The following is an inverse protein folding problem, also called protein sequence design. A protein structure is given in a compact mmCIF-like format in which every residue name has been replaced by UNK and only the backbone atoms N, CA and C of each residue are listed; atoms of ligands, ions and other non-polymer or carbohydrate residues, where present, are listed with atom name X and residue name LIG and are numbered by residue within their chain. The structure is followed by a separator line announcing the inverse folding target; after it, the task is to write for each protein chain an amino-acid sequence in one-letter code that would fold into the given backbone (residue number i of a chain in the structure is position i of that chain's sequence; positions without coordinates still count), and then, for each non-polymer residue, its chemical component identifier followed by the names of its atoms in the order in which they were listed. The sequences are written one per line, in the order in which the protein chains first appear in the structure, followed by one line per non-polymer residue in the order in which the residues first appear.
data_IF_739812917876
#
_entry.id   IF_739812917876
#
_cell.length_a   1.000
_cell.length_b   1.000
_cell.length_c   1.000
_cell.angle_alpha   90.00
_cell.angle_beta   90.00
_cell.angle_gamma   90.00
#
_symmetry.space_group_name_H-M   'P 1'
#
loop_
_entity.id
_entity.type
_entity.pdbx_description
1 polymer ?
#
# COMPACT_ATOMS: atom_id res chain seq x y z
N UNK A 1 -20.79 -5.40 4.36
CA UNK A 1 -19.96 -5.01 3.22
C UNK A 1 -21.05 -4.68 1.74
N UNK A 2 -21.54 -3.37 1.51
CA UNK A 2 -22.04 -3.41 0.18
C UNK A 2 -20.93 -2.62 -0.57
N UNK A 3 -21.07 -3.58 -1.86
CA UNK A 3 -19.88 -3.01 -2.68
C UNK A 3 -20.51 -2.12 -4.09
N UNK A 4 -19.64 -1.14 -3.78
CA UNK A 4 -19.78 -0.31 -4.84
C UNK A 4 -20.53 -0.94 -6.45
N UNK A 5 -20.97 -0.66 -7.25
CA UNK A 5 -21.72 -1.14 -8.44
C UNK A 5 -20.18 -1.35 -9.40
N UNK A 6 -19.99 -0.59 -9.38
CA UNK A 6 -18.32 -0.73 -10.43
C UNK A 6 -17.66 -2.09 -9.80
N UNK A 7 -17.45 -2.22 -8.79
CA UNK A 7 -16.59 -3.67 -8.01
C UNK A 7 -17.70 -4.56 -8.04
N UNK A 8 -18.89 -4.69 -8.16
CA UNK A 8 -20.00 -5.91 -8.36
C UNK A 8 -19.70 -6.39 -9.24
N UNK A 9 -19.44 -5.39 -10.97
CA UNK A 9 -19.81 -5.71 -12.35
C UNK A 9 -18.50 -6.11 -12.78
N UNK A 10 -17.25 -5.69 -12.06
CA UNK A 10 -15.67 -6.48 -12.00
C UNK A 10 -15.75 -7.45 -11.76
N UNK A 11 -15.87 -7.96 -10.48
CA UNK A 11 -16.12 -9.16 -9.63
C UNK A 11 -16.85 -10.11 -10.71
N UNK A 12 -18.15 -9.93 -11.27
CA UNK A 12 -19.09 -10.64 -11.93
C UNK A 12 -18.44 -10.88 -13.00
N UNK A 13 -17.93 -9.91 -14.09
CA UNK A 13 -16.76 -10.30 -15.40
C UNK A 13 -15.86 -11.38 -15.13
N UNK A 14 -15.26 -11.28 -13.76
CA UNK A 14 -13.80 -12.46 -13.86
C UNK A 14 -14.47 -13.69 -13.07
N UNK A 15 -15.89 -14.00 -12.58
CA UNK A 15 -15.93 -14.49 -11.50
C UNK A 15 -16.40 -16.36 -11.78
N UNK A 16 -15.68 -16.79 -13.87
CA UNK A 16 -15.60 -17.70 -14.26
C UNK A 16 -14.01 -18.08 -14.15
N UNK A 17 -13.65 -17.50 -14.28
CA UNK A 17 -11.71 -17.46 -14.58
C UNK A 17 -11.24 -17.80 -13.03
N UNK A 18 -12.24 -16.72 -11.94
CA UNK A 18 -11.80 -17.40 -10.88
C UNK A 18 -11.93 -18.53 -10.25
N UNK A 19 -13.42 -18.88 -10.11
CA UNK A 19 -13.59 -20.06 -10.18
C UNK A 19 -12.49 -21.43 -10.55
N UNK A 20 -12.42 -21.45 -11.82
CA UNK A 20 -11.38 -21.76 -12.26
C UNK A 20 -9.96 -22.11 -11.87
N UNK A 21 -9.30 -20.99 -11.31
CA UNK A 21 -8.53 -20.43 -10.80
C UNK A 21 -8.59 -21.55 -8.93
N UNK A 22 -9.25 -21.04 -8.60
CA UNK A 22 -9.23 -22.04 -7.21
C UNK A 22 -10.07 -23.79 -7.48
N UNK A 23 -10.48 -24.11 -8.10
CA UNK A 23 -10.11 -25.41 -8.87
C UNK A 23 -8.94 -26.11 -9.17
N UNK A 24 -8.05 -25.23 -9.93
CA UNK A 24 -7.03 -25.89 -10.02
C UNK A 24 -5.72 -25.54 -8.42
N UNK A 25 -6.42 -24.58 -7.77
CA UNK A 25 -5.31 -24.50 -6.71
C UNK A 25 -5.83 -25.99 -6.01
N UNK A 26 -6.68 -26.32 -5.55
CA UNK A 26 -7.30 -27.49 -4.67
C UNK A 26 -6.85 -28.75 -5.47
N UNK A 27 -6.42 -28.63 -6.53
CA UNK A 27 -5.66 -30.29 -7.18
C UNK A 27 -4.24 -30.11 -6.55
N UNK A 28 -3.44 -29.10 -6.75
CA UNK A 28 -1.90 -29.13 -6.73
C UNK A 28 -1.78 -29.76 -4.92
N UNK A 29 -2.22 -29.90 -4.30
CA UNK A 29 -2.20 -30.45 -2.97
C UNK A 29 -2.11 -31.85 -3.28
N UNK A 30 -2.33 -32.66 -4.06
CA UNK A 30 -2.29 -33.99 -3.95
C UNK A 30 -1.38 -34.22 -5.80
N UNK A 31 -1.11 -33.28 -6.17
CA UNK A 31 -0.23 -33.17 -7.41
C UNK A 31 1.32 -33.60 -7.39
N UNK A 32 1.78 -34.46 -7.77
CA UNK A 32 2.98 -34.49 -8.47
C UNK A 32 4.11 -34.51 -9.12
N UNK A 33 3.48 -33.62 -10.53
CA UNK A 33 3.70 -33.05 -11.43
C UNK A 33 5.43 -32.07 -11.26
N UNK A 34 5.27 -31.49 -10.11
CA UNK A 34 6.20 -30.53 -10.09
C UNK A 34 7.66 -31.48 -8.88
N UNK A 35 8.85 -31.02 -9.39
CA UNK A 35 10.06 -31.27 -8.93
C UNK A 35 9.68 -31.83 -7.35
N UNK A 36 10.45 -32.80 -6.79
CA UNK A 36 9.61 -32.75 -5.30
C UNK A 36 10.50 -31.61 -4.67
N UNK A 37 11.48 -31.37 -4.71
CA UNK A 37 12.27 -29.96 -4.13
C UNK A 37 11.19 -28.99 -4.20
N UNK A 38 10.76 -28.32 -5.22
CA UNK A 38 9.27 -27.25 -5.12
C UNK A 38 8.34 -27.59 -4.72
N UNK A 39 7.59 -28.55 -4.32
CA UNK A 39 6.47 -29.19 -3.87
C UNK A 39 5.47 -28.76 -2.49
N UNK A 40 6.54 -28.40 -1.73
CA UNK A 40 6.48 -27.69 -0.52
C UNK A 40 5.87 -26.66 -0.65
N UNK A 41 6.59 -25.67 -1.34
CA UNK A 41 6.63 -24.06 -1.96
C UNK A 41 5.36 -23.80 -2.26
N UNK A 42 5.22 -24.87 -3.49
CA UNK A 42 3.69 -24.73 -4.15
C UNK A 42 2.33 -24.28 -3.46
N UNK A 43 2.34 -26.12 -2.72
CA UNK A 43 1.53 -26.72 -1.44
C UNK A 43 0.88 -25.63 -0.73
N UNK A 44 2.20 -24.95 0.06
CA UNK A 44 1.86 -23.76 1.13
C UNK A 44 1.61 -22.61 0.24
N UNK A 45 1.85 -21.79 -0.98
CA UNK A 45 1.11 -21.26 -1.43
C UNK A 45 -0.27 -21.20 -2.27
N UNK A 46 -0.29 -22.38 -2.60
CA UNK A 46 -1.67 -22.87 -3.06
C UNK A 46 -2.63 -22.67 -1.94
N UNK A 47 -2.08 -23.48 -0.14
CA UNK A 47 -2.63 -23.79 0.56
C UNK A 47 -3.43 -22.04 1.48
N UNK A 48 -2.31 -21.43 1.14
CA UNK A 48 -2.60 -19.89 1.44
C UNK A 48 -3.63 -18.99 0.49
N UNK A 49 -3.63 -19.35 -1.08
CA UNK A 49 -4.68 -18.43 -1.51
C UNK A 49 -5.58 -19.21 -1.32
N UNK A 50 -6.06 -20.29 -1.43
CA UNK A 50 -7.46 -21.15 -1.27
C UNK A 50 -7.67 -20.34 0.53
N UNK A 51 -7.03 -20.26 1.21
CA UNK A 51 -7.15 -19.56 2.90
C UNK A 51 -7.62 -17.58 2.78
N UNK A 52 -7.56 -17.21 1.66
CA UNK A 52 -7.56 -15.90 1.03
C UNK A 52 -8.72 -16.09 0.36
N UNK A 53 -9.23 -16.77 -0.24
CA UNK A 53 -10.56 -17.67 -0.78
C UNK A 53 -11.84 -17.78 0.11
N UNK A 54 -11.72 -18.39 1.43
CA UNK A 54 -12.12 -18.43 2.37
C UNK A 54 -12.24 -17.07 2.97
N UNK A 55 -11.62 -16.47 3.14
CA UNK A 55 -11.75 -15.46 3.66
C UNK A 55 -12.51 -14.10 3.45
N UNK A 56 -12.42 -14.44 1.67
CA UNK A 56 -13.22 -13.36 0.97
C UNK A 56 -14.62 -14.23 1.05
N UNK A 57 -14.61 -14.93 0.87
CA UNK A 57 -16.49 -15.99 1.10
C UNK A 57 -16.77 -15.38 2.39
N UNK A 58 -16.22 -15.35 3.50
CA UNK A 58 -16.44 -15.05 5.04
C UNK A 58 -16.39 -12.92 4.98
N UNK A 59 -16.17 -12.34 4.25
CA UNK A 59 -16.35 -11.05 4.44
C UNK A 59 -17.52 -10.74 3.14
N UNK A 60 -17.61 -11.35 2.08
CA UNK A 60 -18.50 -10.66 1.06
C UNK A 60 -19.99 -11.32 2.06
N UNK A 61 -20.39 -12.41 2.48
CA UNK A 61 -21.76 -13.38 3.11
C UNK A 61 -21.34 -12.33 4.66
N UNK A 62 -20.86 -11.54 4.87
CA UNK A 62 -20.75 -10.41 6.34
C UNK A 62 -20.93 -11.47 7.50
N UNK A 63 -20.43 -13.04 7.36
CA UNK A 63 -20.24 -13.55 8.31
C UNK A 63 -19.53 -12.83 9.63
N UNK A 64 -17.83 -12.14 8.87
CA UNK A 64 -16.73 -11.79 9.60
C UNK A 64 -17.49 -10.62 10.42
N UNK A 65 -18.54 -10.23 10.14
CA UNK A 65 -18.92 -8.96 11.28
C UNK A 65 -19.71 -9.52 12.98
N UNK A 66 -19.80 -11.08 12.42
CA UNK A 66 -20.41 -11.73 13.74
C UNK A 66 -19.59 -12.46 14.33
N UNK A 67 -17.93 -12.23 13.88
CA UNK A 67 -16.51 -12.74 14.43
C UNK A 67 -16.66 -12.31 15.73
N UNK A 68 -16.21 -12.97 16.87
CA UNK A 68 -15.70 -12.56 18.24
C UNK A 68 -14.19 -11.83 18.13
N UNK A 69 -13.74 -10.87 19.01
CA UNK A 69 -12.93 -10.59 19.15
C UNK A 69 -11.99 -11.55 19.12
N UNK A 70 -11.65 -12.47 19.62
CA UNK A 70 -11.00 -13.40 19.42
C UNK A 70 -10.64 -14.62 18.47
N UNK A 71 -11.56 -14.36 17.51
CA UNK A 71 -12.02 -14.87 16.18
C UNK A 71 -10.81 -14.06 15.39
N UNK A 72 -11.56 -12.70 15.47
CA UNK A 72 -10.86 -11.69 14.75
C UNK A 72 -8.77 -12.28 14.83
N UNK A 73 -8.51 -11.92 16.17
CA UNK A 73 -6.73 -12.14 16.54
C UNK A 73 -6.64 -12.77 15.86
N UNK A 74 -7.63 -14.42 16.01
CA UNK A 74 -6.88 -15.43 15.50
C UNK A 74 -6.28 -15.67 13.87
N UNK A 75 -7.45 -14.70 13.28
CA UNK A 75 -7.50 -14.65 11.71
C UNK A 75 -6.45 -13.37 11.54
N UNK A 76 -6.11 -12.50 12.12
CA UNK A 76 -4.58 -11.67 12.05
C UNK A 76 -3.37 -12.03 12.24
N UNK A 77 -3.26 -13.07 13.36
CA UNK A 77 -2.23 -13.78 13.22
C UNK A 77 -1.91 -15.10 12.15
N UNK A 78 -2.89 -15.68 12.55
CA UNK A 78 -2.92 -16.95 10.72
C UNK A 78 -2.94 -16.39 9.66
N UNK A 79 -3.08 -15.54 9.39
CA UNK A 79 -2.64 -14.38 7.77
C UNK A 79 -1.17 -13.60 7.74
N UNK A 80 -0.60 -13.66 9.13
CA UNK A 80 0.69 -12.58 9.08
C UNK A 80 1.81 -13.78 9.94
N UNK A 81 1.61 -14.66 10.25
CA UNK A 81 2.42 -15.51 11.11
C UNK A 81 4.10 -16.03 10.64
N UNK A 82 3.52 -16.35 9.04
CA UNK A 82 5.19 -16.60 8.44
C UNK A 82 5.74 -15.31 8.36
N UNK A 83 5.52 -14.14 8.46
CA UNK A 83 6.54 -12.65 8.56
C UNK A 83 6.55 -12.15 10.19
N UNK A 84 5.97 -12.79 10.62
CA UNK A 84 6.22 -12.14 12.12
C UNK A 84 7.74 -13.04 12.96
N UNK A 85 8.50 -12.16 13.49
CA UNK A 85 9.81 -12.49 14.41
C UNK A 85 10.75 -13.81 13.73
N UNK A 86 10.46 -14.61 14.24
CA UNK A 86 11.49 -15.64 13.97
C UNK A 86 10.90 -16.48 13.12
N UNK A 87 9.84 -16.33 13.04
CA UNK A 87 8.83 -17.47 11.70
C UNK A 87 9.50 -17.02 10.67
N UNK A 88 9.98 -15.70 10.50
CA UNK A 88 10.35 -15.10 9.51
C UNK A 88 11.65 -15.71 8.72
N UNK A 89 12.56 -16.25 9.43
CA UNK A 89 13.35 -16.81 9.06
C UNK A 89 13.71 -18.11 8.30
N UNK A 90 12.33 -18.91 8.46
CA UNK A 90 11.98 -19.96 8.10
C UNK A 90 10.96 -20.10 7.37
N UNK A 91 10.56 -18.39 6.55
CA UNK A 91 9.48 -18.34 5.93
C UNK A 91 10.38 -18.36 4.43
N UNK A 92 9.37 -18.98 3.54
CA UNK A 92 9.59 -18.83 1.61
C UNK A 92 9.10 -17.11 1.48
N UNK A 93 9.27 -15.98 2.66
CA UNK A 93 9.41 -15.07 2.29
C UNK A 93 10.50 -14.27 2.71
N UNK A 94 11.40 -14.92 3.42
CA UNK A 94 12.44 -14.66 3.50
C UNK A 94 13.41 -15.29 2.48
N UNK A 95 13.83 -14.16 1.81
CA UNK A 95 15.03 -14.32 0.28
C UNK A 95 16.19 -15.35 0.58
N UNK A 96 16.48 -15.70 1.80
CA UNK A 96 17.88 -16.21 2.28
C UNK A 96 17.32 -17.78 2.16
N UNK A 97 16.44 -18.04 2.86
CA UNK A 97 15.38 -19.28 3.31
C UNK A 97 14.89 -20.02 2.25
N UNK A 98 14.52 -19.09 1.06
CA UNK A 98 13.77 -19.28 -0.14
C UNK A 98 15.24 -19.78 -0.98
N UNK A 99 16.03 -19.09 -1.24
CA UNK A 99 17.51 -19.47 -1.81
C UNK A 99 18.00 -21.00 -1.29
N UNK A 100 18.27 -21.19 -0.33
CA UNK A 100 18.55 -22.17 0.55
C UNK A 100 17.55 -23.30 -0.09
N UNK A 101 16.20 -22.98 0.37
CA UNK A 101 14.99 -24.24 0.14
C UNK A 101 15.10 -24.44 -1.04
N UNK A 102 14.60 -23.66 -1.99
CA UNK A 102 14.57 -23.75 -3.49
C UNK A 102 15.48 -23.81 -4.49
N UNK A 103 16.51 -22.79 -4.47
CA UNK A 103 17.49 -23.06 -5.07
C UNK A 103 18.35 -21.58 -5.20
N UNK A 104 19.15 -21.49 -5.49
CA UNK A 104 20.05 -20.07 -5.93
C UNK A 104 19.41 -19.62 -7.54
N UNK A 105 19.07 -20.29 -8.10
CA UNK A 105 18.43 -19.48 -9.41
C UNK A 105 17.00 -19.15 -9.30
N UNK A 106 16.11 -19.81 -8.44
CA UNK A 106 14.89 -19.26 -8.45
C UNK A 106 14.72 -18.78 -7.20
N UNK A 107 14.91 -18.75 -5.83
CA UNK A 107 14.77 -18.49 -4.82
C UNK A 107 13.96 -17.55 -4.28
N UNK A 108 14.84 -16.25 -5.06
CA UNK A 108 14.58 -14.91 -4.93
C UNK A 108 12.85 -14.73 -5.63
N UNK A 109 12.93 -15.13 -6.69
CA UNK A 109 11.94 -14.77 -7.64
C UNK A 109 10.60 -15.51 -6.89
N UNK A 110 10.71 -16.57 -6.56
CA UNK A 110 9.64 -17.53 -5.73
C UNK A 110 9.65 -16.32 -4.47
N UNK A 111 10.75 -16.39 -3.71
CA UNK A 111 10.21 -15.61 -2.55
C UNK A 111 9.75 -14.10 -2.60
N UNK A 112 9.78 -13.65 -3.61
CA UNK A 112 9.17 -12.54 -4.07
C UNK A 112 7.60 -12.77 -4.69
N UNK A 113 7.54 -14.11 -5.20
CA UNK A 113 6.09 -14.21 -5.40
C UNK A 113 5.12 -14.58 -4.71
N UNK A 114 5.70 -15.40 -3.35
CA UNK A 114 4.67 -15.13 -2.36
C UNK A 114 4.59 -14.33 -1.56
N UNK A 115 5.45 -13.13 -1.48
CA UNK A 115 5.42 -11.78 -0.88
C UNK A 115 4.07 -10.98 -1.85
N UNK A 116 4.15 -10.78 -3.17
CA UNK A 116 3.23 -10.63 -3.96
C UNK A 116 1.69 -11.33 -3.66
N UNK A 117 1.74 -12.83 -3.56
CA UNK A 117 0.80 -13.37 -3.50
C UNK A 117 0.02 -13.10 -1.92
N UNK A 118 0.53 -12.22 -1.19
CA UNK A 118 0.24 -11.75 0.08
C UNK A 118 -0.39 -10.61 0.40
N UNK A 119 -0.23 -9.56 -1.26
CA UNK A 119 -1.19 -8.52 -1.25
C UNK A 119 -2.77 -8.87 -1.05
N UNK A 120 -2.58 -10.15 -1.75
CA UNK A 120 -4.18 -10.58 -1.58
C UNK A 120 -4.64 -10.48 0.15
N UNK A 121 -4.29 -10.71 1.22
CA UNK A 121 -5.02 -10.23 2.23
C UNK A 121 -5.75 -9.34 2.17
N UNK A 122 -5.24 -7.69 1.79
CA UNK A 122 -5.58 -6.71 1.69
C UNK A 122 -6.93 -6.72 0.61
N UNK A 123 -7.04 -7.79 -0.43
CA UNK A 123 -7.67 -7.64 -1.67
C UNK A 123 -8.43 -8.91 -1.04
N UNK A 124 -8.65 -9.52 -0.20
CA UNK A 124 -9.51 -10.17 0.63
C UNK A 124 -10.82 -9.51 1.20
N UNK A 125 -10.25 -9.26 2.21
CA UNK A 125 -10.57 -7.70 3.19
C UNK A 125 -11.71 -6.69 2.22
N UNK A 126 -11.06 -6.09 1.25
CA UNK A 126 -11.82 -5.79 0.34
C UNK A 126 -12.65 -6.26 -1.08
N UNK A 127 -13.00 -7.30 -0.74
CA UNK A 127 -13.78 -8.48 -1.87
C UNK A 127 -13.22 -8.00 -3.07
N UNK A 128 -11.98 -7.87 -3.67
CA UNK A 128 -11.38 -7.46 -4.66
C UNK A 128 -11.20 -8.56 -5.54
N UNK A 129 -12.07 -9.27 -5.97
CA UNK A 129 -12.11 -10.65 -6.53
C UNK A 129 -11.29 -10.96 -7.70
N UNK A 130 -11.47 -9.57 -8.46
CA UNK A 130 -10.73 -9.55 -9.85
C UNK A 130 -9.21 -9.33 -9.71
N UNK A 131 -9.12 -8.53 -8.65
CA UNK A 131 -7.29 -8.63 -7.96
C UNK A 131 -6.71 -10.49 -7.48
N UNK A 132 -7.90 -10.99 -6.68
CA UNK A 132 -7.07 -12.24 -6.15
C UNK A 132 -7.18 -12.98 -7.21
N UNK A 133 -8.36 -13.12 -8.76
CA UNK A 133 -8.18 -13.57 -9.64
C UNK A 133 -6.52 -13.68 -10.47
N UNK A 134 -6.51 -12.00 -10.70
CA UNK A 134 -5.05 -12.04 -10.84
C UNK A 134 -3.94 -12.38 -10.25
N UNK A 135 -3.57 -12.60 -8.97
CA UNK A 135 -2.70 -13.10 -8.01
C UNK A 135 -2.76 -14.64 -8.25
N UNK A 136 -3.74 -15.22 -8.33
CA UNK A 136 -4.14 -16.91 -8.77
C UNK A 136 -3.59 -17.05 -10.14
N UNK A 137 -3.92 -16.26 -10.96
CA UNK A 137 -3.27 -16.55 -12.67
C UNK A 137 -1.46 -16.47 -12.24
N UNK A 138 -1.26 -15.41 -12.05
CA UNK A 138 0.07 -15.47 -11.78
C UNK A 138 0.79 -16.21 -11.51
N UNK A 139 0.55 -16.97 -10.05
CA UNK A 139 0.64 -18.29 -9.58
C UNK A 139 1.24 -19.74 -10.42
N UNK A 140 0.06 -19.63 -10.98
CA UNK A 140 -0.77 -20.72 -11.65
C UNK A 140 0.42 -21.00 -12.69
N UNK A 141 0.36 -19.46 -13.67
CA UNK A 141 1.47 -19.79 -14.75
C UNK A 141 2.93 -20.26 -14.28
N UNK A 142 3.45 -19.59 -13.44
CA UNK A 142 5.04 -19.73 -13.03
C UNK A 142 4.60 -21.97 -12.24
N UNK A 143 3.41 -22.01 -12.01
CA UNK A 143 3.47 -23.47 -11.37
C UNK A 143 3.43 -24.27 -12.35
N UNK A 144 2.88 -23.92 -14.05
CA UNK A 144 2.75 -24.44 -14.98
C UNK A 144 4.23 -24.41 -16.10
N UNK A 145 5.00 -23.77 -15.69
CA UNK A 145 6.15 -23.99 -15.83
C UNK A 145 7.10 -24.42 -15.12
N UNK A 146 6.92 -24.80 -14.24
CA UNK A 146 7.44 -26.18 -13.84
C UNK A 146 6.84 -27.79 -13.73
N UNK A 147 5.76 -27.49 -13.81
CA UNK A 147 5.06 -28.52 -14.39
C UNK A 147 5.28 -28.84 -16.14
N UNK A 148 5.57 -28.16 -16.73
CA UNK A 148 6.03 -28.49 -18.40
C UNK A 148 7.64 -29.00 -18.35
N UNK A 149 8.58 -28.60 -17.38
CA UNK A 149 9.81 -28.73 -17.28
C UNK A 149 10.62 -29.13 -15.70
N UNK A 150 11.20 -30.03 -15.67
CA UNK A 150 11.71 -30.26 -14.33
C UNK A 150 12.48 -28.43 -13.95
N UNK A 151 13.13 -28.18 -14.77
CA UNK A 151 14.11 -26.56 -14.28
C UNK A 151 13.54 -25.90 -15.53
N UNK A 152 12.67 -25.02 -15.41
CA UNK A 152 12.51 -23.94 -16.22
C UNK A 152 13.45 -23.00 -16.75
N UNK A 153 13.80 -22.88 -17.84
CA UNK A 153 14.33 -21.13 -17.74
C UNK A 153 13.60 -20.42 -17.33
N UNK A 154 14.57 -19.69 -16.17
CA UNK A 154 14.67 -18.61 -15.46
C UNK A 154 13.84 -17.47 -16.16
N UNK A 155 14.28 -17.49 -16.94
CA UNK A 155 13.65 -16.30 -18.05
C UNK A 155 12.42 -16.52 -18.72
N UNK A 156 11.83 -17.11 -18.63
CA UNK A 156 10.48 -17.86 -18.57
C UNK A 156 9.83 -17.09 -17.30
N UNK A 157 10.31 -17.71 -15.84
CA UNK A 157 9.46 -17.24 -15.12
C UNK A 157 9.72 -15.79 -14.86
N UNK A 158 10.63 -15.30 -15.30
CA UNK A 158 10.70 -13.43 -15.20
C UNK A 158 10.11 -13.24 -16.28
N UNK A 159 9.44 -13.80 -17.51
CA UNK A 159 8.68 -13.07 -18.67
C UNK A 159 6.97 -13.35 -17.94
N UNK A 160 6.88 -14.03 -16.98
CA UNK A 160 5.59 -14.32 -16.74
C UNK A 160 5.25 -13.13 -15.51
N UNK A 161 6.48 -12.87 -14.56
CA UNK A 161 6.57 -11.71 -13.54
C UNK A 161 6.49 -10.37 -14.47
N UNK A 162 6.60 -10.21 -15.42
CA UNK A 162 7.14 -8.91 -16.34
C UNK A 162 5.62 -8.52 -16.77
N UNK A 163 5.30 -9.69 -17.88
CA UNK A 163 3.80 -9.01 -18.13
C UNK A 163 2.31 -9.47 -17.22
N UNK A 164 2.58 -9.95 -15.70
CA UNK A 164 1.79 -9.56 -15.10
C UNK A 164 1.96 -8.48 -14.25
N UNK A 165 3.21 -7.73 -14.35
CA UNK A 165 3.36 -6.20 -13.89
C UNK A 165 3.09 -5.27 -15.08
N UNK A 166 3.25 -5.56 -16.26
CA UNK A 166 2.92 -4.39 -17.51
C UNK A 166 1.37 -4.54 -17.81
N UNK A 167 1.16 -5.57 -17.77
CA UNK A 167 -0.55 -5.96 -18.32
C UNK A 167 -1.53 -5.27 -17.58
N UNK A 168 -1.43 -5.55 -16.20
CA UNK A 168 -1.84 -5.04 -15.23
C UNK A 168 -1.46 -3.90 -14.53
N UNK A 169 -0.85 -3.51 -14.47
CA UNK A 169 -0.40 -2.10 -14.33
C UNK A 169 -1.86 -0.98 -14.54
N UNK A 170 -2.62 -1.13 -16.03
CA UNK A 170 -3.59 -0.51 -16.24
C UNK A 170 -4.79 -0.68 -15.20
N UNK A 171 -4.50 -1.95 -14.55
CA UNK A 171 -5.69 -2.17 -13.43
C UNK A 171 -4.99 -1.69 -12.28
N UNK A 172 -4.25 -2.41 -11.60
CA UNK A 172 -3.61 -1.52 -10.05
C UNK A 172 -3.40 -0.53 -9.88
N UNK A 173 -2.98 0.23 -11.17
CA UNK A 173 -2.05 1.69 -10.90
C UNK A 173 -3.13 2.45 -10.66
N UNK A 174 -3.66 2.45 -12.21
CA UNK A 174 -4.99 3.57 -12.96
C UNK A 174 -6.11 3.53 -11.34
N UNK A 175 -6.60 2.13 -10.58
CA UNK A 175 -7.53 1.81 -9.39
C UNK A 175 -6.99 2.73 -8.58
N UNK A 176 -5.75 2.59 -8.04
CA UNK A 176 -5.04 3.48 -7.14
C UNK A 176 -5.34 4.48 -7.39
N UNK A 177 -4.67 5.10 -8.24
CA UNK A 177 -4.41 6.83 -8.68
C UNK A 177 -6.51 7.39 -8.64
N UNK A 178 -7.36 6.74 -9.12
CA UNK A 178 -8.55 7.02 -9.38
C UNK A 178 -9.43 7.21 -7.28
N UNK A 179 -9.09 5.98 -6.92
CA UNK A 179 -9.70 5.46 -5.72
C UNK A 179 -8.39 6.64 -4.88
N UNK A 180 -7.57 7.35 -4.45
CA UNK A 180 -6.85 7.91 -4.14
C UNK A 180 -7.34 9.71 -3.85
N UNK A 181 -7.79 9.79 -5.33
CA UNK A 181 -7.91 11.18 -6.04
C UNK A 181 -10.08 11.45 -5.95
N UNK A 182 -10.45 10.36 -6.47
CA UNK A 182 -11.91 11.15 -6.85
C UNK A 182 -13.39 10.44 -5.24
N UNK A 183 -13.84 11.26 -4.84
CA UNK A 183 -14.87 10.76 -3.63
C UNK A 183 -15.52 10.00 -4.06
N UNK A 184 -16.25 9.87 -5.23
CA UNK A 184 -16.96 9.22 -5.47
C UNK A 184 -16.67 7.26 -4.88
N UNK A 185 -15.15 6.81 -5.05
CA UNK A 185 -14.61 5.60 -4.82
C UNK A 185 -14.17 5.24 -3.78
N UNK A 186 -14.43 6.20 -2.60
CA UNK A 186 -13.89 6.09 -1.26
C UNK A 186 -15.12 6.34 -0.16
N UNK A 187 -16.36 7.03 -0.54
CA UNK A 187 -17.44 6.47 0.25
C UNK A 187 -17.61 6.01 0.92
N UNK A 188 -18.38 4.50 0.02
CA UNK A 188 -18.02 3.32 1.29
C UNK A 188 -16.99 3.10 1.74
N UNK A 189 -15.90 3.11 1.80
CA UNK A 189 -14.74 3.44 2.69
C UNK A 189 -15.16 4.37 4.29
N UNK A 190 -15.50 5.53 3.96
CA UNK A 190 -16.17 6.40 4.75
C UNK A 190 -16.86 6.17 5.85
N UNK A 191 -18.49 5.59 4.90
CA UNK A 191 -19.19 5.51 5.56
C UNK A 191 -19.17 4.38 6.42
N UNK A 192 -18.05 3.36 6.12
CA UNK A 192 -17.86 2.12 6.71
C UNK A 192 -17.39 2.55 8.22
N UNK A 193 -16.02 3.37 8.03
CA UNK A 193 -15.46 3.99 9.42
C UNK A 193 -16.48 4.75 10.43
N UNK A 194 -17.97 5.59 9.67
CA UNK A 194 -18.70 5.80 10.39
C UNK A 194 -19.40 5.15 11.25
N UNK A 195 -19.87 3.93 10.68
CA UNK A 195 -20.80 3.04 11.28
C UNK A 195 -20.03 2.09 12.32
N UNK A 196 -18.63 1.64 12.25
CA UNK A 196 -17.77 1.15 13.25
C UNK A 196 -18.01 1.77 14.67
N UNK A 197 -18.57 0.50 15.31
CA UNK A 197 -18.21 0.58 16.38
C UNK A 197 -16.73 0.92 17.31
N UNK A 198 -15.90 2.00 17.43
CA UNK A 198 -15.09 1.90 17.72
C UNK A 198 -14.36 1.95 19.24
N UNK A 199 -15.85 2.09 20.45
CA UNK A 199 -15.64 1.39 21.46
C UNK A 199 -15.12 -0.07 22.01
N UNK A 200 -14.99 -0.74 20.56
CA UNK A 200 -14.64 -2.19 20.84
C UNK A 200 -13.43 -2.49 20.21
N UNK A 201 -12.18 -3.24 20.13
CA UNK A 201 -11.15 -3.37 19.04
C UNK A 201 -11.45 -3.87 17.67
N UNK A 202 -12.24 -4.66 17.88
CA UNK A 202 -12.83 -5.72 17.15
C UNK A 202 -13.14 -4.94 15.05
N UNK A 203 -13.30 -3.83 15.50
CA UNK A 203 -13.10 -2.86 14.02
C UNK A 203 -11.55 -2.71 13.52
N UNK A 204 -10.16 -2.91 14.23
CA UNK A 204 -8.84 -2.70 13.93
C UNK A 204 -8.85 -3.90 12.22
N UNK A 205 -9.35 -5.06 12.75
CA UNK A 205 -9.08 -6.33 12.42
C UNK A 205 -10.07 -6.28 10.90
N UNK A 206 -10.33 -5.19 9.97
CA UNK A 206 -11.66 -5.03 9.20
C UNK A 206 -10.91 -5.00 8.08
N UNK A 207 -9.83 -4.23 8.00
CA UNK A 207 -9.12 -3.78 6.48
C UNK A 207 -8.28 -4.61 6.38
N UNK A 208 -7.87 -5.61 6.98
CA UNK A 208 -6.69 -6.66 6.25
C UNK A 208 -5.13 -6.32 6.90
N UNK A 209 -4.56 -4.90 7.15
CA UNK A 209 -3.85 -4.87 7.89
C UNK A 209 -3.15 -5.59 9.50
N UNK A 210 -2.22 -5.91 8.99
CA UNK A 210 -1.77 -6.39 10.50
C UNK A 210 -2.04 -5.47 12.25
N UNK A 211 -2.49 -5.98 13.01
CA UNK A 211 -2.97 -5.45 14.18
C UNK A 211 -2.11 -6.36 15.47
N UNK A 212 -0.99 -4.68 15.70
CA UNK A 212 -0.30 -5.28 16.73
C UNK A 212 -0.49 -4.39 17.60
N UNK A 213 0.79 -4.16 18.91
CA UNK A 213 0.39 -3.69 19.80
C UNK A 213 0.20 -2.13 19.59
N UNK A 214 0.90 -1.79 18.57
CA UNK A 214 0.93 -0.16 17.91
C UNK A 214 -0.25 0.40 17.79
N UNK A 215 -1.05 -0.78 16.96
CA UNK A 215 -2.23 -0.36 16.91
C UNK A 215 -3.50 -0.25 17.79
N UNK A 216 -3.11 -1.24 18.50
CA UNK A 216 -3.82 -1.41 20.13
C UNK A 216 -3.89 -0.24 20.78
N UNK A 217 -2.96 -0.14 21.26
CA UNK A 217 -1.95 1.43 21.65
C UNK A 217 -2.58 2.83 21.36
N UNK A 218 -2.73 2.95 19.84
CA UNK A 218 -2.88 4.16 19.18
C UNK A 218 -4.61 4.03 19.20
N UNK A 219 -5.41 2.93 19.26
CA UNK A 219 -6.85 3.22 19.36
C UNK A 219 -7.31 3.22 20.65
N UNK A 220 -6.64 2.60 21.69
CA UNK A 220 -6.63 3.19 23.29
C UNK A 220 -6.51 4.59 23.39
N UNK A 221 -5.59 5.02 22.66
CA UNK A 221 -5.07 6.86 23.10
C UNK A 221 -6.31 7.46 22.77
N UNK A 222 -6.49 7.20 21.73
CA UNK A 222 -8.06 7.99 21.19
C UNK A 222 -9.09 8.00 21.68
N UNK A 223 -9.43 6.50 22.23
CA UNK A 223 -10.84 6.22 23.11
C UNK A 223 -10.35 6.91 23.98
N UNK A 224 -9.38 7.42 24.96
CA UNK A 224 -9.41 7.84 26.14
C UNK A 224 -9.32 9.68 26.20
N UNK A 225 -9.64 10.14 24.78
CA UNK A 225 -9.72 11.40 24.49
C UNK A 225 -11.01 11.90 24.59
N UNK A 226 -11.04 13.04 25.54
CA UNK A 226 -12.61 14.12 25.36
C UNK A 226 -12.73 14.60 24.20
N UNK A 227 -13.65 14.84 23.24
CA UNK A 227 -14.25 15.12 22.37
C UNK A 227 -13.52 16.83 22.18
N UNK A 228 -13.44 17.56 22.91
CA UNK A 228 -12.54 18.47 22.85
C UNK A 228 -11.04 18.52 22.44
N UNK A 229 -10.33 17.69 23.21
CA UNK A 229 -9.01 17.42 22.75
C UNK A 229 -8.85 16.80 21.49
N UNK A 230 -9.97 15.88 21.19
CA UNK A 230 -9.97 15.17 19.84
C UNK A 230 -10.24 16.21 18.58
N UNK A 231 -11.08 17.81 18.64
CA UNK A 231 -11.35 18.14 18.26
C UNK A 231 -10.19 19.48 17.60
N UNK A 232 -9.58 19.25 18.98
CA UNK A 232 -8.45 20.17 18.95
C UNK A 232 -7.19 19.62 18.19
N UNK A 233 -6.33 18.04 18.11
CA UNK A 233 -5.96 17.37 17.34
C UNK A 233 -6.50 17.84 15.42
N UNK A 234 -7.68 17.47 15.44
CA UNK A 234 -8.13 17.68 14.20
C UNK A 234 -8.19 18.78 13.73
N UNK A 235 -8.18 19.83 14.33
CA UNK A 235 -7.98 21.37 13.89
C UNK A 235 -6.84 22.17 13.42
N UNK A 236 -5.72 20.80 13.85
CA UNK A 236 -4.34 20.96 13.57
C UNK A 236 -3.86 20.91 12.23
N UNK A 237 -4.97 19.42 12.15
CA UNK A 237 -4.87 19.35 10.37
C UNK A 237 -5.79 19.93 9.04
N UNK A 238 -6.50 20.48 10.15
CA UNK A 238 -7.89 21.12 9.10
C UNK A 238 -7.94 22.41 8.86
N UNK A 239 -6.90 23.06 9.57
CA UNK A 239 -7.38 24.46 9.86
C UNK A 239 -6.83 25.14 8.47
N UNK A 240 -5.45 24.61 8.06
CA UNK A 240 -5.32 25.14 6.37
C UNK A 240 -6.09 25.15 5.32
N UNK A 241 -7.38 24.55 5.86
CA UNK A 241 -8.00 24.32 4.10
C UNK A 241 -9.51 25.63 4.72
N UNK A 242 -9.57 26.07 5.74
CA UNK A 242 -10.40 27.16 5.79
C UNK A 242 -10.68 28.00 4.55
N UNK A 243 -11.79 28.46 4.08
CA UNK A 243 -12.30 28.96 2.87
C UNK A 243 -11.42 30.42 2.74
N UNK A 244 -11.09 31.11 3.62
CA UNK A 244 -10.55 32.61 4.09
C UNK A 244 -9.37 32.23 3.21
N UNK A 245 -8.43 30.97 2.91
CA UNK A 245 -7.46 30.92 2.50
C UNK A 245 -7.15 30.08 1.30
N UNK A 246 -8.65 29.53 0.51
CA UNK A 246 -8.50 28.80 -0.05
C UNK A 246 -9.13 29.16 -1.50
N UNK A 247 -8.22 28.89 -2.53
CA UNK A 247 -9.45 28.84 -4.16
C UNK A 247 -10.23 28.44 -3.85
N UNK A 248 -11.22 28.89 -5.10
CA UNK A 248 -12.75 28.32 -4.87
C UNK A 248 -13.04 27.38 -5.69
N UNK A 249 -11.80 26.87 -6.61
CA UNK A 249 -11.77 25.57 -7.25
C UNK A 249 -10.96 24.45 -6.31
N UNK A 250 -10.47 24.55 -5.54
CA UNK A 250 -10.14 23.38 -5.04
C UNK A 250 -10.64 23.04 -3.54
N UNK A 251 -11.17 21.66 -3.68
CA UNK A 251 -11.99 21.03 -2.83
C UNK A 251 -11.93 19.47 -2.24
N UNK A 252 -10.63 19.20 -2.38
CA UNK A 252 -10.49 17.46 -2.39
C UNK A 252 -9.09 17.49 -1.38
N UNK A 253 -9.43 16.54 -0.20
CA UNK A 253 -8.07 16.89 0.30
C UNK A 253 -7.99 15.12 1.21
N UNK A 254 -6.57 14.68 0.30
CA UNK A 254 -6.71 13.46 0.24
C UNK A 254 -6.35 12.87 2.18
N UNK A 255 -6.75 11.95 2.44
CA UNK A 255 -6.07 11.67 4.15
C UNK A 255 -5.63 10.13 3.85
N UNK A 256 -4.36 10.05 4.28
CA UNK A 256 -3.83 8.41 4.82
C UNK A 256 -3.38 8.75 6.29
N UNK A 257 -4.03 6.85 6.78
CA UNK A 257 -4.25 6.90 7.66
C UNK A 257 -3.98 5.47 8.48
N UNK A 258 -3.81 5.03 9.61
CA UNK A 258 -2.99 3.67 9.94
C UNK A 258 -4.18 3.30 11.01
N UNK A 259 -4.80 1.78 11.16
CA UNK A 259 -6.03 1.41 11.66
C UNK A 259 -5.58 1.72 13.27
N UNK A 260 -6.23 2.37 14.36
CA UNK A 260 -6.67 2.78 15.55
C UNK A 260 -6.69 4.50 15.62
N UNK A 261 -6.21 5.49 14.29
CA UNK A 261 -6.86 6.80 14.15
C UNK A 261 -8.39 7.17 13.96
N UNK A 262 -9.01 6.17 13.91
CA UNK A 262 -10.70 5.91 13.15
C UNK A 262 -10.67 7.29 14.06
N UNK A 263 -11.10 7.58 15.53
CA UNK A 263 -11.48 8.04 15.92
C UNK A 263 -11.22 9.46 15.37
N UNK A 264 -9.90 10.05 15.63
CA UNK A 264 -9.08 11.19 14.88
C UNK A 264 -9.73 11.40 13.28
N UNK A 265 -9.74 10.15 12.45
CA UNK A 265 -10.41 10.33 11.26
C UNK A 265 -11.39 10.59 11.32
N UNK A 266 -12.55 10.61 12.13
CA UNK A 266 -14.03 10.71 12.12
C UNK A 266 -14.08 12.20 12.28
N UNK A 267 -13.28 13.28 13.29
CA UNK A 267 -13.16 14.16 13.93
C UNK A 267 -12.68 15.32 13.09
N UNK A 268 -11.47 14.36 11.83
CA UNK A 268 -10.84 15.23 10.54
C UNK A 268 -11.81 15.64 9.57
N UNK A 269 -12.76 14.23 9.35
CA UNK A 269 -13.72 14.25 8.14
C UNK A 269 -14.87 15.06 8.39
N UNK A 270 -15.09 14.95 10.11
CA UNK A 270 -16.38 16.19 9.90
C UNK A 270 -16.08 17.38 10.18
N UNK A 271 -14.68 17.87 10.35
CA UNK A 271 -13.96 19.19 10.24
C UNK A 271 -14.16 19.94 8.73
N UNK A 272 -13.29 19.07 8.00
CA UNK A 272 -13.33 19.24 6.58
C UNK A 272 -14.59 19.15 5.77
N UNK A 273 -15.38 18.34 6.24
CA UNK A 273 -17.22 19.02 5.82
C UNK A 273 -17.92 19.95 5.88
N UNK A 274 -17.88 20.19 7.32
CA UNK A 274 -18.11 21.66 7.34
C UNK A 274 -17.06 22.95 6.88
N UNK A 275 -15.58 22.99 6.14
CA UNK A 275 -15.61 23.81 5.76
C UNK A 275 -15.65 23.48 3.97
N UNK A 276 -17.26 22.57 3.66
CA UNK A 276 -16.93 22.38 2.32
C UNK A 276 -15.82 21.83 1.54
N UNK A 277 -15.11 20.78 1.97
CA UNK A 277 -13.80 20.15 1.33
C UNK A 277 -14.42 18.71 1.76
N UNK A 278 -14.41 18.11 0.25
CA UNK A 278 -14.44 16.56 0.15
C UNK A 278 -13.29 15.79 0.74
N UNK A 279 -13.21 14.52 1.95
CA UNK A 279 -12.32 14.34 1.68
C UNK A 279 -12.44 13.10 0.93
N UNK A 280 -10.96 12.39 0.94
CA UNK A 280 -10.66 11.18 0.05
C UNK A 280 -9.71 10.28 1.28
N UNK A 281 -10.75 8.87 1.47
CA UNK A 281 -9.18 8.12 2.34
C UNK A 281 -8.53 7.23 0.97
N UNK A 282 -7.36 7.45 1.59
CA UNK A 282 -6.58 6.94 0.72
C UNK A 282 -6.64 5.23 1.26
N UNK A 283 -6.63 4.32 0.52
CA UNK A 283 -6.01 2.59 0.81
C UNK A 283 -4.70 2.59 0.73
N UNK A 284 -3.76 1.99 1.24
CA UNK A 284 -2.46 1.86 1.00
C UNK A 284 -2.79 0.83 -0.36
N UNK A 285 -1.84 0.81 -1.37
CA UNK A 285 -2.18 -0.30 -2.49
C UNK A 285 -0.87 -1.46 -2.02
N UNK A 286 -1.20 -2.31 -2.12
CA UNK A 286 -0.10 -3.66 -1.94
C UNK A 286 0.28 -3.95 -3.17
N UNK A 287 0.97 -4.78 -2.93
CA UNK A 287 1.68 -5.35 -4.56
C UNK A 287 3.15 -4.48 -4.81
N UNK A 288 3.73 -5.23 -5.71
CA UNK A 288 4.87 -4.49 -6.44
C UNK A 288 4.42 -3.38 -7.40
N UNK A 289 3.43 -3.56 -7.94
CA UNK A 289 3.10 -2.58 -8.88
C UNK A 289 2.72 -1.13 -8.63
N UNK A 290 1.68 -0.75 -7.57
CA UNK A 290 1.35 0.34 -7.28
C UNK A 290 1.91 0.35 -5.79
N UNK A 291 3.04 -0.39 -5.35
CA UNK A 291 3.25 -0.27 -3.89
C UNK A 291 3.21 1.01 -3.57
N UNK A 292 3.08 1.32 -1.84
CA UNK A 292 3.17 2.80 -1.38
C UNK A 292 4.06 2.73 -0.50
N UNK A 293 4.64 4.18 -0.29
CA UNK A 293 5.48 4.23 0.83
C UNK A 293 5.12 3.36 2.29
N UNK A 294 3.93 3.56 2.09
CA UNK A 294 3.52 3.77 3.76
C UNK A 294 2.83 2.38 4.11
N UNK A 295 3.91 1.25 4.16
CA UNK A 295 3.23 -0.38 4.33
C UNK A 295 4.03 -0.23 6.38
N UNK A 296 2.78 -1.24 6.91
CA UNK A 296 2.63 -1.30 8.24
C UNK A 296 4.05 -1.95 8.59
N UNK A 297 4.76 -1.44 9.32
CA UNK A 297 6.63 -1.91 9.82
C UNK A 297 5.81 -3.09 10.56
N UNK A 298 5.27 -4.14 10.21
CA UNK A 298 4.71 -5.66 10.64
C UNK A 298 6.21 -6.28 11.22
N UNK A 299 7.10 -6.44 9.94
CA UNK A 299 8.48 -6.98 10.49
C UNK A 299 9.58 -5.69 9.20
N UNK A 300 10.36 -5.25 10.04
CA UNK A 300 11.33 -4.00 9.12
C UNK A 300 12.27 -4.84 7.86
N UNK A 301 12.71 -6.63 8.09
CA UNK A 301 13.60 -6.74 8.04
C UNK A 301 13.05 -7.63 6.41
N UNK A 302 11.64 -7.77 6.34
CA UNK A 302 11.12 -8.16 5.78
C UNK A 302 10.60 -7.07 4.65
N UNK A 303 10.82 -5.49 4.98
CA UNK A 303 10.04 -4.60 4.38
C UNK A 303 11.37 -4.34 3.76
N UNK A 304 12.66 -4.33 4.41
CA UNK A 304 13.92 -4.50 4.14
C UNK A 304 14.21 -5.05 2.16
N UNK A 305 14.42 -6.60 2.92
CA UNK A 305 14.27 -7.82 1.72
C UNK A 305 13.28 -7.83 0.37
N UNK A 306 12.43 -6.96 0.57
CA UNK A 306 11.43 -6.72 -0.36
C UNK A 306 11.50 -5.51 -1.22
N UNK A 307 12.61 -4.22 -0.46
CA UNK A 307 11.96 -3.27 -0.66
C UNK A 307 12.20 -2.88 -2.47
N UNK A 308 13.21 -4.21 -3.30
CA UNK A 308 14.16 -3.82 -4.64
C UNK A 308 13.30 -4.59 -5.14
N UNK A 309 11.92 -5.62 -4.80
CA UNK A 309 11.33 -6.38 -5.76
C UNK A 309 11.02 -6.02 -7.18
N UNK A 310 10.48 -4.45 -7.39
CA UNK A 310 10.41 -4.43 -8.31
C UNK A 310 11.99 -4.65 -9.51
N UNK A 311 12.78 -4.76 -9.56
CA UNK A 311 14.21 -4.97 -10.19
C UNK A 311 13.81 -6.26 -10.83
N UNK A 312 13.02 -7.21 -10.32
CA UNK A 312 13.17 -8.50 -11.06
C UNK A 312 11.82 -8.05 -12.04
N UNK A 313 11.69 -7.16 -12.83
CA UNK A 313 11.19 -6.88 -14.00
C UNK A 313 11.01 -5.51 -14.65
N UNK A 314 11.88 -4.48 -13.90
CA UNK A 314 11.76 -3.34 -13.95
C UNK A 314 12.98 -2.76 -15.19
N UNK A 315 12.65 -1.95 -16.10
CA UNK A 315 13.25 -1.79 -17.47
C UNK A 315 12.71 -0.46 -18.00
N UNK A 316 13.16 0.23 -18.96
CA UNK A 316 12.80 1.38 -19.32
C UNK A 316 11.20 0.98 -19.95
N UNK A 317 11.19 0.00 -20.93
CA UNK A 317 9.81 0.14 -21.17
C UNK A 317 8.64 0.18 -20.31
N UNK A 318 8.74 -0.66 -19.14
CA UNK A 318 8.03 -0.60 -17.99
C UNK A 318 7.88 0.65 -17.36
N UNK A 319 8.68 1.50 -17.41
CA UNK A 319 8.52 2.68 -16.99
C UNK A 319 8.16 3.63 -17.93
N UNK A 320 7.95 3.70 -19.42
CA UNK A 320 7.37 4.10 -20.01
C UNK A 320 5.77 3.82 -19.95
N UNK A 321 5.51 2.74 -20.03
CA UNK A 321 4.43 1.58 -20.01
C UNK A 321 3.38 2.62 -18.66
N UNK A 322 4.40 2.80 -17.05
CA UNK A 322 3.72 2.66 -15.80
C UNK A 322 3.86 4.39 -16.04
N UNK A 323 4.73 5.30 -16.63
CA UNK A 323 3.94 7.01 -17.08
C UNK A 323 2.73 7.01 -18.07
N UNK A 324 2.96 5.90 -18.66
CA UNK A 324 1.81 6.16 -19.62
C UNK A 324 0.01 6.19 -18.77
N UNK A 325 0.08 4.43 -18.05
CA UNK A 325 -0.81 4.47 -17.38
C UNK A 325 -1.28 5.71 -16.09
N UNK A 326 0.05 6.48 -15.96
CA UNK A 326 -0.36 7.21 -15.17
C UNK A 326 -1.06 8.45 -15.52
N UNK A 327 -0.61 9.02 -16.35
CA UNK A 327 -0.78 9.93 -17.65
C UNK A 327 -2.67 9.75 -18.13
N UNK A 328 -2.72 8.52 -18.10
CA UNK A 328 -4.44 8.09 -18.82
C UNK A 328 -5.27 8.54 -17.32
N UNK A 329 -4.69 7.88 -16.31
CA UNK A 329 -5.32 8.06 -15.28
C UNK A 329 -5.98 9.33 -14.63
N UNK A 330 -4.51 10.54 -14.75
CA UNK A 330 -5.52 12.11 -14.37
C UNK A 330 -5.95 12.52 -15.66
N UNK A 331 -5.98 12.20 -16.54
CA UNK A 331 -6.64 12.28 -17.83
C UNK A 331 -8.06 12.49 -17.54
N UNK A 332 -8.03 10.90 -17.21
CA UNK A 332 -9.86 10.41 -16.12
C UNK A 332 -10.05 10.93 -15.80
N UNK A 333 -9.80 11.52 -14.37
CA UNK A 333 -9.75 12.24 -13.48
C UNK A 333 -9.61 13.68 -13.40
N UNK A 334 -9.41 14.00 -14.46
CA UNK A 334 -8.82 15.63 -14.29
C UNK A 334 -9.98 16.44 -14.05
N UNK A 335 -11.03 16.13 -13.42
CA UNK A 335 -11.77 17.11 -13.30
C UNK A 335 -11.62 16.95 -11.67
N UNK A 336 -11.04 16.22 -11.12
CA UNK A 336 -11.15 15.94 -9.77
C UNK A 336 -9.61 15.96 -9.31
N UNK A 337 -8.75 15.74 -10.08
CA UNK A 337 -7.22 15.85 -10.16
C UNK A 337 -7.46 17.75 -9.64
N UNK A 338 -7.76 18.64 -10.59
CA UNK A 338 -7.59 20.02 -10.49
C UNK A 338 -8.29 20.28 -9.08
N UNK A 339 -9.09 19.57 -8.66
CA UNK A 339 -9.52 20.19 -7.34
C UNK A 339 -8.92 19.68 -6.22
N UNK A 340 -7.44 18.71 -5.96
CA UNK A 340 -6.87 18.52 -5.35
C UNK A 340 -6.52 18.86 -4.54
N UNK A 341 -6.35 19.62 -3.20
CA UNK A 341 -5.88 20.85 -2.28
C UNK A 341 -4.70 20.19 -1.58
N UNK A 342 -4.61 19.53 -1.31
CA UNK A 342 -3.49 18.38 0.14
C UNK A 342 -3.52 17.19 0.52
N UNK A 343 -3.02 16.93 1.55
CA UNK A 343 -2.72 15.69 1.72
C UNK A 343 -2.55 15.95 3.12
N UNK A 344 -3.74 14.85 4.45
CA UNK A 344 -3.52 14.54 5.59
C UNK A 344 -2.83 13.48 5.81
N UNK A 345 -1.68 13.12 6.70
CA UNK A 345 -1.50 11.82 7.11
C UNK A 345 -1.73 11.98 8.73
N UNK A 346 -2.25 10.68 9.25
CA UNK A 346 -2.56 10.27 10.45
C UNK A 346 -2.05 9.02 10.56
N UNK A 347 -0.13 9.56 11.22
CA UNK A 347 0.51 8.12 11.90
C UNK A 347 1.17 8.74 12.91
N UNK A 348 2.01 7.57 13.81
CA UNK A 348 2.94 7.80 14.71
C UNK A 348 4.34 8.76 14.05
N UNK A 349 5.00 10.11 14.98
CA UNK A 349 6.07 10.05 14.15
C UNK A 349 7.32 9.32 15.25
N UNK A 350 7.46 8.11 14.38
CA UNK A 350 8.50 7.28 14.56
C UNK A 350 9.56 7.58 13.67
N UNK A 351 10.86 7.45 14.58
CA UNK A 351 11.96 6.83 13.56
C UNK A 351 11.81 5.40 12.39
N UNK A 352 12.09 5.49 11.02
CA UNK A 352 11.94 4.46 10.25
C UNK A 352 12.65 3.28 10.93
N UNK A 353 12.17 2.57 11.44
CA UNK A 353 12.98 0.59 11.86
C UNK A 353 13.21 0.33 10.47
N UNK A 354 14.24 0.83 9.83
CA UNK A 354 15.00 0.44 8.67
C UNK A 354 15.68 -1.14 9.27
N UNK A 355 15.16 -1.77 8.23
CA UNK A 355 15.89 -3.11 7.73
C UNK A 355 17.03 -2.98 7.25
N UNK A 356 18.51 -4.31 7.79
CA UNK A 356 18.99 -4.24 6.22
C UNK A 356 18.97 -5.38 5.64
N UNK A 357 18.77 -5.29 4.26
CA UNK A 357 17.92 -6.07 3.61
C UNK A 357 19.10 -7.84 3.51
N UNK A 358 18.84 -8.71 3.07
CA UNK A 358 19.31 -10.09 3.27
C UNK A 358 20.54 -9.76 2.56
N UNK A 359 21.31 -11.17 2.45
CA UNK A 359 21.99 -11.19 1.15
C UNK A 359 21.55 -11.77 -0.32
N UNK A 360 20.27 -12.78 0.15
CA UNK A 360 19.68 -12.59 -0.82
C UNK A 360 18.27 -12.31 -1.52
N UNK A 361 18.75 -10.69 -0.77
CA UNK A 361 17.38 -9.63 -1.17
C UNK A 361 17.76 -9.39 -2.27
N UNK A 362 16.68 -8.92 -3.14
CA UNK A 362 16.46 -8.72 -4.28
C UNK A 362 17.45 -7.00 -4.57
N UNK A 363 18.37 -6.61 -5.25
CA UNK A 363 19.03 -5.16 -5.27
C UNK A 363 18.88 -4.92 -6.82
N UNK A 364 18.47 -3.48 -7.16
CA UNK A 364 18.51 -2.14 -8.31
C UNK A 364 20.04 -2.40 -8.63
N UNK A 365 20.03 -2.83 -9.84
CA UNK A 365 21.24 -2.82 -10.70
C UNK A 365 21.67 -1.13 -11.21
N UNK A 366 22.60 -0.95 -11.52
CA UNK A 366 22.63 0.81 -12.05
C UNK A 366 21.84 1.52 -13.13
N UNK A 367 21.22 0.72 -14.08
CA UNK A 367 20.68 0.84 -15.37
C UNK A 367 19.29 0.97 -14.42
N UNK A 368 18.87 0.38 -13.44
CA UNK A 368 17.42 -0.19 -12.92
C UNK A 368 17.33 1.36 -11.98
N UNK A 369 18.30 1.86 -11.18
CA UNK A 369 18.47 3.06 -10.54
C UNK A 369 18.22 4.14 -11.30
N UNK A 370 18.95 4.40 -12.82
CA UNK A 370 18.62 5.66 -13.84
C UNK A 370 17.03 5.55 -14.21
N UNK A 371 16.60 4.20 -14.64
CA UNK A 371 15.22 4.00 -14.82
C UNK A 371 14.64 4.65 -13.70
N UNK A 372 14.23 4.17 -12.52
CA UNK A 372 13.74 4.82 -11.03
C UNK A 372 13.61 6.63 -11.31
N UNK A 373 15.35 6.79 -11.41
CA UNK A 373 15.14 8.57 -11.37
C UNK A 373 14.53 9.28 -12.70
N UNK A 374 15.06 8.75 -13.75
CA UNK A 374 13.55 8.89 -14.89
C UNK A 374 12.03 9.07 -14.46
N UNK A 375 11.61 7.75 -14.00
CA UNK A 375 10.48 7.58 -13.27
C UNK A 375 10.34 8.52 -12.52
N UNK A 376 11.01 9.06 -11.66
CA UNK A 376 10.89 10.22 -10.73
C UNK A 376 10.48 11.57 -10.78
N UNK A 377 11.52 11.77 -11.94
CA UNK A 377 11.78 13.37 -12.80
C UNK A 377 9.97 13.46 -13.39
N UNK A 378 9.76 12.62 -14.27
CA UNK A 378 8.58 12.46 -15.25
C UNK A 378 7.10 12.61 -14.74
N UNK A 379 7.31 11.46 -13.45
CA UNK A 379 6.09 11.18 -12.68
C UNK A 379 5.29 12.87 -11.90
N UNK A 380 6.60 13.22 -11.04
CA UNK A 380 6.56 14.64 -10.73
C UNK A 380 6.38 15.71 -11.71
N UNK A 381 6.87 16.01 -12.80
CA UNK A 381 6.13 16.66 -13.69
C UNK A 381 4.69 15.98 -14.03
N UNK A 382 4.67 14.98 -14.35
CA UNK A 382 2.64 14.44 -14.50
C UNK A 382 1.92 15.24 -13.59
N UNK A 383 2.71 14.54 -12.39
CA UNK A 383 1.81 15.13 -11.12
C UNK A 383 1.60 16.74 -10.95
N UNK A 384 2.59 16.97 -11.72
CA UNK A 384 2.39 19.13 -11.45
C UNK A 384 1.30 19.25 -12.56
N UNK A 385 1.56 18.88 -14.36
CA UNK A 385 0.62 19.49 -15.03
C UNK A 385 -0.55 19.08 -14.21
N UNK A 386 -1.30 18.23 -13.55
CA UNK A 386 -2.69 17.91 -13.57
C UNK A 386 -3.00 18.60 -12.36
N UNK A 387 -2.20 19.21 -11.31
CA UNK A 387 -2.46 20.61 -10.56
C UNK A 387 -2.43 19.72 -8.96
N UNK A 388 -1.72 18.28 -9.08
CA UNK A 388 -1.55 18.08 -7.87
C UNK A 388 -0.58 18.04 -7.40
N UNK A 389 0.53 19.15 -7.69
CA UNK A 389 1.48 19.53 -6.61
C UNK A 389 1.24 20.03 -5.37
N UNK A 390 1.45 19.95 -4.16
CA UNK A 390 1.43 20.03 -3.32
C UNK A 390 2.73 21.14 -2.91
N UNK A 391 3.26 22.39 -3.37
CA UNK A 391 4.01 22.85 -2.95
C UNK A 391 3.31 23.07 -1.74
N UNK A 392 3.94 23.16 -0.47
CA UNK A 392 3.58 23.95 0.58
C UNK A 392 4.31 25.00 0.62
N UNK A 393 3.72 26.45 0.13
CA UNK A 393 4.23 28.23 0.26
C UNK A 393 5.24 28.27 1.24
N UNK A 394 6.43 28.83 0.97
CA UNK A 394 7.60 28.67 2.31
C UNK A 394 6.82 29.40 3.86
N UNK A 395 5.77 30.47 3.35
CA UNK A 395 5.14 31.07 4.23
C UNK A 395 4.30 30.54 5.24
N UNK A 396 4.24 28.84 5.07
CA UNK A 396 3.41 28.04 5.54
C UNK A 396 4.53 27.51 6.28
N UNK A 397 5.71 27.40 6.35
CA UNK A 397 6.78 26.37 6.98
C UNK A 397 6.91 27.08 8.23
N UNK A 398 6.44 27.15 9.68
CA UNK A 398 6.93 27.42 11.01
C UNK A 398 8.06 27.60 11.14
N UNK A 399 9.02 26.20 11.25
CA UNK A 399 10.06 25.91 11.47
C UNK A 399 10.92 24.87 10.74
N UNK A 400 12.23 24.91 10.10
CA UNK A 400 12.76 23.96 9.62
C UNK A 400 14.07 23.61 10.20
N UNK A 401 14.74 22.98 11.05
CA UNK A 401 15.67 23.26 11.97
C UNK A 401 16.52 21.54 11.12
N UNK A 402 17.83 21.43 12.29
CA UNK A 402 18.73 20.79 11.98
C UNK A 402 19.54 20.40 13.75
N UNK A 403 19.18 19.46 13.98
CA UNK A 403 20.01 18.48 15.12
C UNK A 403 21.36 17.93 14.60
N UNK A 404 22.66 18.73 14.60
CA UNK A 404 23.94 17.99 14.73
C UNK A 404 24.58 16.93 16.02
N UNK A 405 25.58 16.40 15.34
CA UNK A 405 25.87 15.25 16.28
C UNK A 405 26.85 15.57 17.96
N UNK A 406 26.67 17.36 17.77
CA UNK A 406 26.59 16.94 18.90
C UNK A 406 25.99 18.03 19.67
N UNK A 407 23.91 17.69 19.25
CA UNK A 407 23.24 17.96 20.19
C UNK A 407 22.67 19.60 20.09
N UNK A 408 24.02 20.52 19.19
CA UNK A 408 23.33 21.51 18.85
C UNK A 408 22.14 21.85 17.67
N UNK A 409 20.62 22.28 18.21
CA UNK A 409 19.28 22.51 17.01
C UNK A 409 20.08 23.66 16.10
N UNK A 410 19.90 23.70 14.80
CA UNK A 410 20.26 24.76 14.29
C UNK A 410 19.01 25.09 13.61
N UNK A 411 18.28 25.85 13.13
CA UNK A 411 16.83 26.50 12.98
C UNK A 411 17.52 26.55 11.37
N UNK A 412 17.01 26.67 10.30
CA UNK A 412 17.43 26.53 8.92
C UNK A 412 16.09 27.94 8.43
N UNK A 413 15.07 27.79 8.93
CA UNK A 413 13.84 28.18 8.43
C UNK A 413 13.10 28.58 9.69
N UNK A 414 12.65 29.50 9.58
CA UNK A 414 11.32 30.04 10.58
C UNK A 414 10.51 31.01 10.09
N UNK A 415 9.25 30.62 10.08
CA UNK A 415 8.13 31.54 9.73
C UNK A 415 8.07 31.51 8.12
N UNK A 416 8.72 30.58 7.57
CA UNK A 416 8.61 31.06 5.95
C UNK A 416 10.00 31.49 5.87
N UNK A 417 11.17 31.84 6.15
CA UNK A 417 12.33 32.77 5.71
C UNK A 417 13.49 31.77 6.48
N UNK A 418 13.91 31.47 5.58
CA UNK A 418 15.76 31.08 5.68
C UNK A 418 16.47 32.13 6.96
N UNK A 419 16.91 31.69 8.08
CA UNK A 419 17.23 32.57 9.26
C UNK A 419 18.86 31.79 9.31
N UNK A 420 19.30 31.56 8.93
CA UNK A 420 20.86 31.38 8.84
C UNK A 420 21.50 32.06 8.12
N UNK A 421 22.75 32.45 9.06
CA UNK A 421 23.50 33.74 8.48
C UNK A 421 24.23 33.30 7.30
N UNK A 422 24.04 33.67 6.09
CA UNK A 422 25.24 34.02 5.51
C UNK A 422 24.96 33.33 3.77
N UNK A 423 23.98 33.22 3.36
CA UNK A 423 23.81 32.40 1.81
C UNK A 423 22.29 33.34 1.06
N UNK A 424 22.57 33.77 -0.11
CA UNK A 424 21.71 34.39 -1.28
C UNK A 424 20.57 33.70 -1.11
N UNK A 425 19.19 34.41 -1.34
CA UNK A 425 17.93 33.82 -1.46
C UNK A 425 18.22 33.68 -2.67
N UNK A 426 17.15 33.01 -3.76
CA UNK A 426 17.10 32.02 -4.91
C UNK A 426 17.03 33.20 -6.15
N UNK A 427 16.27 34.27 -5.54
CA UNK A 427 16.66 35.70 -6.29
C UNK A 427 17.96 36.46 -6.74
N UNK A 428 19.09 36.29 -5.28
CA UNK A 428 20.13 36.60 -5.45
C UNK A 428 20.20 37.67 -4.67
N UNK A 429 19.74 38.27 -3.49
CA UNK A 429 19.67 39.26 -2.75
C UNK A 429 20.19 38.35 -1.30
N UNK A 430 21.11 39.48 -0.76
CA UNK A 430 21.47 38.91 0.49
C UNK A 430 20.58 39.86 1.89
N UNK A 431 19.98 38.91 3.08
CA UNK A 431 19.70 40.04 4.11
C UNK A 431 20.47 40.96 4.77
N UNK A 432 19.45 41.82 5.24
CA UNK A 432 20.16 43.42 5.34
C UNK A 432 20.05 42.68 7.56
#
# INVERSE_FOLDING_TARGET
MKLETWQRDRNERCMERHQLSIERLQMIEQEETVQDRYRPYFRMCAAFLLKLESLRRTIEDHSFETFTLEERKRWNQELYVDILGENYKKSFADPTYAVKMLSEVYGQLLSFLYTELRSGILYAFSNRLDYLTILNELFLEIYQCFEAQEQPEYRNLRECVYWYASDYCDVFLADHLRESINPVYTKSVIDRIREMDLSDNRYLYSYGEYVGEKELETAEYFRNLSEEALWKIADTYTRRYRKEDCQAEKSVVQIFYRPGFERLVLAVLADLEKQGIEPVICIPASGVIARDELHGNVNPQYEADHKCDEALFLDKKYIERKLDVMKYGYEREKEWTARVTGRIRLDRAEEALCGQAGPDAVSYMEEQKECLRIFDEKSVQLMNQYGLDITTPYEELEEISVLTKEGKNIILLEDGRFVTEGKKMPDGSFEK
#
